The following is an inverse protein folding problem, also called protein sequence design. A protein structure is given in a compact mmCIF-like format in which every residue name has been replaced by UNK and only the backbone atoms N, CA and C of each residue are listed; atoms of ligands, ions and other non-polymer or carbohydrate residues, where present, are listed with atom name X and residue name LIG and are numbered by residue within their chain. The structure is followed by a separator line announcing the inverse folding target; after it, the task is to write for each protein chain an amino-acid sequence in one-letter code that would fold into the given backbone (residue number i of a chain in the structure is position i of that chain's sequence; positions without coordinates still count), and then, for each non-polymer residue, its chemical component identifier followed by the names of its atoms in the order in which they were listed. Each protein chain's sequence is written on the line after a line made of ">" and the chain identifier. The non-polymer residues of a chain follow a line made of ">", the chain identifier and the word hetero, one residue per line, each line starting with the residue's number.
data_IF_620055890615
#
_entry.id   IF_620055890615
#
_cell.length_a   1.000
_cell.length_b   1.000
_cell.length_c   1.000
_cell.angle_alpha   90.00
_cell.angle_beta   90.00
_cell.angle_gamma   90.00
#
_symmetry.space_group_name_H-M   'P 1'
#
loop_
_entity.id
_entity.type
_entity.pdbx_description
1 polymer ?
#
# COMPACT_ATOMS: atom_id res chain seq x y z
N UNK A 1 11.97 -6.23 -3.79
CA UNK A 1 10.62 -7.29 -4.00
C UNK A 1 10.80 -6.70 -5.71
N UNK A 2 10.56 -5.50 -6.05
CA UNK A 2 10.29 -5.23 -7.38
C UNK A 2 11.18 -5.26 -8.12
N UNK A 3 12.43 -5.03 -8.11
CA UNK A 3 13.87 -5.51 -8.33
C UNK A 3 14.39 -6.40 -8.90
N UNK A 4 13.53 -7.34 -7.62
CA UNK A 4 13.94 -8.93 -7.64
C UNK A 4 13.32 -9.51 -8.88
N UNK A 5 11.98 -9.07 -8.84
CA UNK A 5 11.02 -9.98 -10.16
C UNK A 5 10.79 -9.17 -11.04
N UNK A 6 11.59 -8.00 -11.65
CA UNK A 6 11.01 -7.08 -12.58
C UNK A 6 9.64 -6.87 -12.72
N UNK A 7 9.72 -6.61 -14.63
CA UNK A 7 8.20 -5.83 -14.07
C UNK A 7 7.53 -6.51 -14.81
N UNK A 8 7.36 -7.84 -14.91
CA UNK A 8 6.31 -8.76 -15.55
C UNK A 8 5.49 -9.48 -14.30
N UNK A 9 6.07 -9.01 -13.09
CA UNK A 9 5.83 -10.09 -12.21
C UNK A 9 4.90 -8.75 -10.95
N UNK A 10 3.81 -8.97 -10.48
CA UNK A 10 2.99 -7.64 -9.49
C UNK A 10 3.49 -8.03 -8.39
N UNK A 11 3.79 -6.79 -7.62
CA UNK A 11 4.18 -7.26 -5.85
C UNK A 11 2.92 -6.27 -5.09
N UNK A 12 2.80 -6.84 -4.41
CA UNK A 12 1.44 -6.65 -3.37
C UNK A 12 2.76 -6.01 -2.01
N UNK A 13 1.96 -4.61 -1.89
CA UNK A 13 2.10 -4.50 -0.53
C UNK A 13 1.44 -4.62 0.61
N UNK A 14 1.29 -5.35 1.66
CA UNK A 14 0.13 -5.59 2.54
C UNK A 14 0.59 -5.23 4.28
N UNK A 15 0.03 -5.07 5.59
CA UNK A 15 0.62 -5.03 6.41
C UNK A 15 0.58 -3.25 6.79
N UNK A 16 0.53 -2.23 7.34
CA UNK A 16 0.94 -1.40 8.04
C UNK A 16 0.34 -0.01 7.00
N UNK A 17 -0.44 -0.01 5.92
CA UNK A 17 -1.04 0.77 5.07
C UNK A 17 -1.99 1.19 5.66
N UNK A 18 -1.71 2.81 6.04
CA UNK A 18 -3.21 3.05 6.93
C UNK A 18 -3.68 4.28 6.60
N UNK A 19 -2.99 5.04 6.03
CA UNK A 19 -3.36 6.55 4.96
C UNK A 19 -3.00 6.76 3.49
N UNK A 20 -3.02 7.67 3.19
CA UNK A 20 -3.07 7.48 1.91
C UNK A 20 -1.66 8.05 1.58
N UNK A 21 -1.02 8.74 2.49
CA UNK A 21 0.46 8.82 2.02
C UNK A 21 1.35 7.34 2.36
N UNK A 22 0.94 6.61 3.04
CA UNK A 22 1.59 5.28 2.71
C UNK A 22 1.14 4.76 1.79
N UNK A 23 0.00 4.64 1.04
CA UNK A 23 -0.61 4.19 0.10
C UNK A 23 0.48 4.63 -1.26
N UNK A 24 0.27 5.79 -1.41
CA UNK A 24 1.77 6.14 -1.97
C UNK A 24 2.99 5.94 -2.33
N UNK A 25 3.78 5.89 -1.02
CA UNK A 25 4.86 5.53 -0.92
C UNK A 25 5.79 4.13 -1.33
N UNK A 26 4.45 3.30 -0.73
CA UNK A 26 4.37 1.78 -1.42
C UNK A 26 4.15 1.37 -2.88
N UNK A 27 3.44 2.53 -3.65
CA UNK A 27 3.30 2.57 -4.84
C UNK A 27 4.95 3.09 -5.47
N UNK A 28 5.41 4.17 -5.20
CA UNK A 28 6.49 4.69 -5.74
C UNK A 28 7.78 3.69 -5.04
N UNK A 29 7.52 3.02 -4.09
CA UNK A 29 8.97 1.72 -4.02
C UNK A 29 8.39 0.53 -4.99
N UNK A 30 7.10 0.49 -5.81
CA UNK A 30 7.45 -0.15 -6.90
C UNK A 30 6.01 -1.67 -6.90
N UNK A 31 4.93 -0.90 -5.82
CA UNK A 31 4.14 -2.35 -5.33
C UNK A 31 2.78 -1.81 -6.46
N UNK A 32 2.45 -2.54 -6.96
CA UNK A 32 1.58 -2.83 -8.12
C UNK A 32 -0.06 -3.37 -7.38
N UNK A 33 -0.03 -3.70 -6.17
CA UNK A 33 -1.35 -4.09 -6.00
C UNK A 33 -1.25 -3.21 -3.87
N UNK A 34 -1.98 -2.96 -3.68
CA UNK A 34 -2.44 -2.86 -1.97
C UNK A 34 -3.27 -3.64 -1.35
N UNK A 35 -3.14 -4.47 -0.30
CA UNK A 35 -4.06 -4.92 0.56
C UNK A 35 -4.29 -4.21 1.83
N UNK A 36 -5.23 -3.52 2.35
CA UNK A 36 -5.43 -2.83 3.25
C UNK A 36 -6.65 -2.73 4.20
N UNK A 37 -6.82 -3.18 5.19
CA UNK A 37 -7.87 -3.28 6.57
C UNK A 37 -8.51 -1.58 6.22
N UNK A 38 -7.66 -0.80 5.88
CA UNK A 38 -7.76 0.82 5.93
C UNK A 38 -8.33 1.53 4.90
N UNK A 39 -8.83 0.53 3.85
CA UNK A 39 -8.80 1.17 2.47
C UNK A 39 -9.78 2.09 2.48
N UNK A 40 -11.16 2.00 3.58
CA UNK A 40 -11.41 3.16 3.18
C UNK A 40 -11.04 4.70 3.98
N UNK A 41 -10.43 4.76 4.49
CA UNK A 41 -9.69 5.53 4.97
C UNK A 41 -8.75 6.14 4.19
N UNK A 42 -7.60 5.27 3.25
CA UNK A 42 -7.04 5.41 2.37
C UNK A 42 -7.48 6.36 1.32
N UNK A 43 -9.06 5.96 0.72
CA UNK A 43 -9.48 6.71 -0.54
C UNK A 43 -10.28 8.00 0.10
N UNK A 44 -10.80 7.70 1.36
CA UNK A 44 -11.40 9.48 1.60
C UNK A 44 -10.09 10.17 2.36
N UNK A 45 -9.17 10.01 1.80
CA UNK A 45 -7.78 10.78 2.47
C UNK A 45 -7.73 10.87 4.04
N UNK A 46 -7.96 10.07 4.42
CA UNK A 46 -7.67 10.34 6.29
C UNK A 46 -6.89 8.94 6.47
N UNK A 47 -6.58 9.29 7.94
CA UNK A 47 -5.73 8.07 8.73
C UNK A 47 -6.54 7.30 9.55
N UNK A 48 -6.16 5.67 9.43
CA UNK A 48 -6.82 4.90 9.69
C UNK A 48 -5.68 4.89 11.30
N UNK A 49 -6.97 5.07 12.59
CA UNK A 49 -6.53 5.24 13.64
C UNK A 49 -5.95 3.19 14.60
N UNK A 50 -6.62 2.74 13.72
CA UNK A 50 -6.96 1.46 14.23
C UNK A 50 -5.60 0.64 14.79
N UNK A 51 -5.56 0.13 15.82
CA UNK A 51 -3.99 -0.26 16.35
C UNK A 51 -4.21 -2.31 15.86
N UNK A 52 -5.21 -2.59 15.12
CA UNK A 52 -5.03 -4.18 14.89
C UNK A 52 -4.57 -3.55 13.00
#
# INVERSE_FOLDING_TARGET
>A
MRETVGENIGVKASGGVRCEKDAIAVIEAGASRIGASASIAIVSGQISKSDY
#
